data_IF_798767671771
#
_entry.id   IF_798767671771
#
_cell.length_a   1.000
_cell.length_b   1.000
_cell.length_c   1.000
_cell.angle_alpha   90.00
_cell.angle_beta   90.00
_cell.angle_gamma   90.00
#
_symmetry.space_group_name_H-M   'P 1'
#
loop_
_entity.id
_entity.type
_entity.pdbx_description
1 polymer ?
#
# COMPACT_ATOMS: atom_id res chain seq x y z
N UNK A 1 4.91 10.94 -17.76
CA UNK A 1 4.87 12.24 -17.58
C UNK A 1 4.67 13.33 -18.36
N UNK A 2 6.15 12.90 -19.61
CA UNK A 2 6.25 13.69 -20.82
C UNK A 2 5.37 13.54 -22.10
N UNK A 3 4.76 12.42 -22.00
CA UNK A 3 4.04 12.24 -22.93
C UNK A 3 2.85 12.82 -22.88
N UNK A 4 2.08 12.77 -21.62
CA UNK A 4 0.86 13.20 -21.49
C UNK A 4 0.90 14.75 -21.77
N UNK A 5 2.10 15.51 -21.02
CA UNK A 5 2.10 16.54 -21.45
C UNK A 5 2.24 17.43 -23.60
N UNK A 6 2.86 16.24 -23.93
CA UNK A 6 3.20 16.46 -25.60
C UNK A 6 1.70 16.45 -26.16
N UNK A 7 0.85 15.52 -25.73
CA UNK A 7 -0.28 15.12 -26.06
C UNK A 7 -1.22 15.98 -26.20
N UNK A 8 -1.21 16.26 -24.87
CA UNK A 8 -2.30 17.89 -24.18
C UNK A 8 -1.74 18.49 -25.29
N UNK A 9 -0.53 19.27 -25.09
CA UNK A 9 0.11 20.44 -26.50
C UNK A 9 -0.26 20.12 -27.96
N UNK A 10 -0.54 18.79 -28.08
CA UNK A 10 -0.42 18.70 -29.97
C UNK A 10 -2.13 18.99 -30.12
N UNK A 11 -3.00 18.19 -29.17
CA UNK A 11 -4.49 18.85 -29.34
C UNK A 11 -4.81 19.59 -29.34
N UNK A 12 -4.75 20.51 -27.99
CA UNK A 12 -4.65 22.09 -28.43
C UNK A 12 -4.64 23.10 -29.71
N UNK A 13 -3.40 22.12 -30.18
CA UNK A 13 -2.59 23.25 -31.42
C UNK A 13 -3.37 22.69 -32.63
N UNK A 14 -3.50 21.19 -32.50
CA UNK A 14 -4.78 21.12 -33.76
C UNK A 14 -6.10 21.51 -33.55
N UNK A 15 -6.68 20.91 -32.54
CA UNK A 15 -7.85 22.25 -32.39
C UNK A 15 -7.83 23.47 -32.61
N UNK A 16 -7.09 24.72 -32.29
CA UNK A 16 -6.64 26.05 -32.50
C UNK A 16 -6.54 25.75 -34.22
N UNK A 17 -5.81 25.03 -34.75
CA UNK A 17 -5.76 25.44 -35.87
C UNK A 17 -7.17 24.71 -36.91
N UNK A 18 -7.73 24.38 -36.51
CA UNK A 18 -8.62 23.74 -36.68
C UNK A 18 -9.97 24.75 -36.88
N UNK A 19 -10.15 25.06 -36.03
CA UNK A 19 -11.43 26.34 -35.82
C UNK A 19 -10.48 27.74 -36.30
N UNK A 20 -9.17 27.84 -36.44
CA UNK A 20 -8.86 29.40 -37.23
C UNK A 20 -9.20 29.12 -38.71
N UNK A 21 -8.87 27.72 -39.47
CA UNK A 21 -9.10 27.01 -40.70
C UNK A 21 -10.79 27.63 -40.68
N UNK A 22 -11.78 26.82 -40.01
CA UNK A 22 -12.89 26.97 -40.33
C UNK A 22 -13.37 28.51 -40.26
N UNK A 23 -13.03 29.25 -39.36
CA UNK A 23 -13.26 30.87 -39.34
C UNK A 23 -13.27 31.43 -40.28
N UNK A 24 -11.77 31.11 -41.15
CA UNK A 24 -11.45 31.52 -42.57
C UNK A 24 -12.53 31.05 -43.63
N UNK A 25 -12.54 30.15 -43.41
CA UNK A 25 -13.58 29.47 -44.16
C UNK A 25 -14.66 29.37 -44.00
N UNK A 26 -15.35 29.71 -42.68
CA UNK A 26 -16.59 30.61 -42.97
C UNK A 26 -17.07 31.83 -42.85
N UNK A 27 -15.96 33.30 -42.83
CA UNK A 27 -15.84 34.06 -43.31
C UNK A 27 -15.69 33.95 -44.63
N UNK A 28 -15.20 33.37 -45.31
CA UNK A 28 -14.76 33.33 -46.61
C UNK A 28 -15.78 33.01 -47.88
N UNK A 29 -17.25 32.11 -46.64
CA UNK A 29 -18.44 31.66 -47.03
C UNK A 29 -19.35 33.09 -47.57
N UNK A 30 -19.05 33.71 -46.13
CA UNK A 30 -19.90 35.15 -45.71
C UNK A 30 -19.62 36.20 -46.42
N UNK A 31 -17.92 36.56 -46.88
CA UNK A 31 -17.77 37.37 -48.03
C UNK A 31 -18.42 36.63 -49.59
N UNK A 32 -18.45 35.62 -49.84
CA UNK A 32 -18.49 34.70 -51.23
C UNK A 32 -20.46 35.17 -50.92
N UNK A 33 -21.21 35.51 -50.24
CA UNK A 33 -22.75 35.45 -50.41
C UNK A 33 -23.25 37.10 -50.27
N UNK A 34 -21.97 37.57 -49.65
CA UNK A 34 -21.90 39.49 -49.95
C UNK A 34 -21.90 39.79 -50.96
N UNK A 35 -21.20 39.12 -51.70
CA UNK A 35 -20.77 39.78 -53.29
C UNK A 35 -21.74 39.90 -54.37
N UNK A 36 -22.93 40.28 -54.19
CA UNK A 36 -23.51 40.94 -55.41
C UNK A 36 -24.35 42.43 -55.17
N UNK A 37 -22.86 42.94 -55.74
CA UNK A 37 -23.92 44.74 -56.40
C UNK A 37 -22.81 45.59 -54.98
N UNK A 38 -22.17 46.02 -55.41
CA UNK A 38 -21.12 47.44 -54.68
C UNK A 38 -22.12 48.63 -55.13
N UNK A 39 -23.02 48.54 -54.63
CA UNK A 39 -23.86 49.94 -54.74
C UNK A 39 -24.47 49.97 -53.09
N UNK A 40 -23.99 50.78 -52.19
CA UNK A 40 -25.26 51.39 -51.28
C UNK A 40 -25.86 50.08 -49.87
N UNK A 41 -25.12 50.05 -48.58
CA UNK A 41 -25.80 50.12 -47.61
C UNK A 41 -27.11 49.77 -47.28
N UNK A 42 -28.03 48.59 -48.18
CA UNK A 42 -29.05 48.13 -48.55
C UNK A 42 -28.87 46.28 -48.00
N UNK A 43 -28.22 46.30 -47.29
CA UNK A 43 -28.60 44.53 -46.37
C UNK A 43 -30.07 44.67 -46.14
N UNK A 44 -30.87 43.42 -47.09
CA UNK A 44 -31.87 43.13 -46.65
C UNK A 44 -31.98 42.61 -45.39
N UNK A 45 -32.80 42.95 -44.57
CA UNK A 45 -32.98 42.33 -43.16
C UNK A 45 -32.65 40.72 -43.32
N UNK A 46 -33.25 40.12 -43.87
CA UNK A 46 -33.35 38.30 -44.34
C UNK A 46 -32.07 38.12 -44.60
N UNK A 47 -31.16 38.84 -45.28
CA UNK A 47 -29.78 38.31 -45.55
C UNK A 47 -29.02 38.55 -44.43
N UNK A 48 -29.16 39.33 -43.64
CA UNK A 48 -28.39 39.75 -42.25
C UNK A 48 -28.86 38.49 -41.52
N UNK A 49 -30.26 38.84 -40.72
CA UNK A 49 -30.13 37.05 -40.46
C UNK A 49 -30.04 36.12 -40.24
N UNK A 50 -29.71 35.64 -41.98
CA UNK A 50 -29.27 34.53 -42.70
C UNK A 50 -27.81 34.44 -41.63
N UNK A 51 -26.91 35.50 -42.36
CA UNK A 51 -25.52 35.39 -41.78
C UNK A 51 -25.09 35.50 -40.79
N UNK A 52 -26.26 36.04 -39.64
CA UNK A 52 -25.86 36.06 -37.92
C UNK A 52 -26.46 34.35 -38.05
N UNK A 53 -27.18 33.90 -38.10
CA UNK A 53 -27.77 32.45 -38.14
C UNK A 53 -26.55 31.34 -38.79
N UNK A 54 -25.76 31.66 -39.53
CA UNK A 54 -24.65 30.70 -39.71
C UNK A 54 -23.69 30.81 -38.87
N UNK A 55 -23.66 32.38 -38.57
CA UNK A 55 -22.00 32.20 -37.63
C UNK A 55 -22.73 32.18 -36.25
N UNK A 56 -23.85 31.97 -35.98
CA UNK A 56 -24.06 31.19 -34.07
C UNK A 56 -23.94 29.63 -34.12
N UNK A 57 -24.50 29.20 -35.47
CA UNK A 57 -24.77 27.57 -35.94
C UNK A 57 -23.23 27.39 -36.04
N UNK A 58 -22.44 27.57 -36.52
CA UNK A 58 -20.65 27.94 -36.69
C UNK A 58 -20.01 27.88 -34.95
N UNK A 59 -20.20 28.91 -34.59
CA UNK A 59 -19.95 29.24 -32.86
C UNK A 59 -20.41 27.53 -31.85
N UNK A 60 -21.47 27.64 -32.10
CA UNK A 60 -22.07 26.53 -31.10
C UNK A 60 -21.39 24.88 -31.90
N UNK A 61 -21.20 24.59 -32.78
CA UNK A 61 -20.64 23.48 -33.51
C UNK A 61 -19.33 23.16 -32.67
N UNK A 62 -18.46 24.66 -32.81
CA UNK A 62 -17.34 24.28 -32.42
C UNK A 62 -17.06 24.51 -30.84
N UNK A 63 -18.06 25.10 -30.33
CA UNK A 63 -17.87 24.81 -28.82
C UNK A 63 -18.24 23.65 -28.13
N UNK A 64 -19.27 23.19 -28.97
CA UNK A 64 -19.88 21.46 -28.54
C UNK A 64 -18.41 20.21 -28.82
N UNK A 65 -18.27 20.78 -30.08
CA UNK A 65 -16.40 20.01 -30.43
C UNK A 65 -15.72 19.74 -29.33
N UNK A 66 -15.07 21.16 -29.14
CA UNK A 66 -14.38 21.37 -27.84
C UNK A 66 -14.39 20.43 -26.79
N UNK A 67 -15.89 20.90 -26.06
CA UNK A 67 -16.68 19.77 -24.86
C UNK A 67 -16.22 18.74 -24.80
N UNK A 68 -16.63 17.97 -26.29
CA UNK A 68 -16.83 16.26 -26.63
C UNK A 68 -15.54 16.02 -25.79
N UNK A 69 -14.71 16.14 -26.62
CA UNK A 69 -13.08 16.22 -27.11
C UNK A 69 -12.26 16.24 -25.71
N UNK A 70 -12.77 17.55 -25.24
CA UNK A 70 -12.45 17.69 -23.33
C UNK A 70 -12.91 16.28 -22.22
N UNK A 71 -14.12 15.70 -22.71
CA UNK A 71 -14.90 15.08 -22.20
C UNK A 71 -14.14 13.50 -22.60
N UNK A 72 -13.65 13.41 -23.73
CA UNK A 72 -13.30 12.18 -24.21
C UNK A 72 -11.76 12.02 -23.72
N UNK A 73 -11.37 12.75 -23.50
CA UNK A 73 -9.69 12.90 -23.04
C UNK A 73 -10.09 12.40 -20.87
N UNK A 74 -10.88 13.43 -21.07
CA UNK A 74 -11.28 13.17 -19.05
C UNK A 74 -11.67 11.46 -18.97
N UNK A 75 -12.32 11.24 -19.68
CA UNK A 75 -13.34 9.57 -19.86
C UNK A 75 -11.66 8.56 -19.74
N UNK A 76 -10.56 8.68 -21.15
CA UNK A 76 -9.60 8.41 -20.84
C UNK A 76 -8.67 8.60 -19.71
N UNK A 77 -8.38 9.55 -19.34
CA UNK A 77 -7.70 9.35 -17.90
C UNK A 77 -8.59 8.81 -16.83
N UNK A 78 -9.74 8.68 -17.13
CA UNK A 78 -10.72 7.83 -15.62
C UNK A 78 -10.33 6.05 -15.54
N UNK A 79 -10.04 5.69 -17.36
CA UNK A 79 -10.28 4.62 -17.64
C UNK A 79 -8.80 4.19 -16.82
N UNK A 80 -8.05 5.00 -17.38
CA UNK A 80 -6.42 4.52 -16.93
C UNK A 80 -6.17 4.49 -15.78
N UNK A 81 -6.68 5.44 -14.61
CA UNK A 81 -6.67 5.25 -13.16
C UNK A 81 -7.34 4.05 -12.88
N UNK A 82 -8.55 3.37 -13.58
CA UNK A 82 -9.24 2.38 -12.78
C UNK A 82 -8.51 0.76 -13.62
N UNK A 83 -7.80 1.48 -14.42
CA UNK A 83 -7.06 -0.01 -14.76
C UNK A 83 -5.59 -0.16 -13.89
N UNK A 84 -4.89 1.02 -13.63
CA UNK A 84 -3.90 1.30 -12.95
C UNK A 84 -4.73 0.84 -11.35
N UNK A 85 -5.23 1.17 -10.59
CA UNK A 85 -6.41 0.49 -9.73
C UNK A 85 -6.20 -0.95 -9.45
N UNK A 86 -6.88 -1.50 -10.55
CA UNK A 86 -7.55 -3.12 -10.52
C UNK A 86 -6.32 -3.70 -10.53
N UNK A 87 -4.53 -3.18 -11.50
CA UNK A 87 -3.76 -3.59 -10.96
C UNK A 87 -2.53 -3.99 -9.57
N UNK A 88 -3.38 -2.44 -8.89
CA UNK A 88 -2.43 -2.52 -7.85
C UNK A 88 -3.28 -3.39 -6.84
N UNK A 89 -5.00 -3.57 -7.24
CA UNK A 89 -5.26 -4.24 -6.02
C UNK A 89 -5.18 -5.95 -6.66
N UNK A 90 -4.61 -6.40 -7.56
CA UNK A 90 -4.43 -7.67 -7.73
C UNK A 90 -2.94 -7.91 -7.43
N UNK A 91 -2.04 -6.76 -7.15
CA UNK A 91 -0.53 -6.79 -6.80
C UNK A 91 -0.73 -7.22 -4.93
N UNK A 92 -1.91 -6.08 -4.21
CA UNK A 92 -2.52 -6.09 -2.69
C UNK A 92 -2.37 -7.71 -2.61
N UNK A 93 -3.37 -8.34 -3.45
CA UNK A 93 -4.02 -9.65 -2.91
C UNK A 93 -3.12 -10.35 -3.04
N UNK A 94 -2.24 -10.65 -4.13
CA UNK A 94 -1.51 -11.49 -4.46
C UNK A 94 0.44 -11.21 -3.11
N UNK A 95 0.08 -10.16 -2.86
CA UNK A 95 1.44 -9.86 -1.69
C UNK A 95 0.90 -10.07 -0.09
N UNK A 96 -0.66 -9.82 -0.27
CA UNK A 96 -0.87 -10.51 1.30
C UNK A 96 -0.92 -12.33 1.17
N UNK A 97 -1.21 -12.64 -0.05
CA UNK A 97 -1.55 -14.09 -0.01
C UNK A 97 0.10 -15.28 0.05
N UNK A 98 0.80 -14.15 0.09
CA UNK A 98 2.38 -14.50 -0.03
C UNK A 98 3.20 -14.53 1.97
N UNK A 99 2.48 -13.77 1.76
CA UNK A 99 2.60 -12.63 3.22
C UNK A 99 2.02 -14.25 4.36
N UNK A 100 0.76 -14.39 4.08
CA UNK A 100 0.13 -15.19 4.84
C UNK A 100 1.09 -16.79 4.72
N UNK A 101 1.38 -17.38 3.57
CA UNK A 101 1.78 -18.36 3.45
C UNK A 101 3.09 -18.54 4.21
N UNK A 102 4.21 -17.22 4.28
CA UNK A 102 5.42 -16.81 4.45
C UNK A 102 5.13 -17.01 6.00
N UNK A 103 4.11 -16.54 6.80
CA UNK A 103 3.57 -16.50 8.25
C UNK A 103 3.66 -17.21 8.96
N UNK A 104 2.55 -18.41 7.86
CA UNK A 104 2.47 -20.16 7.91
C UNK A 104 3.57 -21.30 8.40
N UNK A 105 4.20 -20.81 7.30
CA UNK A 105 5.90 -21.25 6.92
C UNK A 105 6.81 -21.26 8.59
N UNK A 106 6.84 -19.70 9.32
CA UNK A 106 7.69 -19.17 10.29
C UNK A 106 6.58 -20.01 11.32
N UNK A 107 5.39 -19.92 11.33
CA UNK A 107 4.98 -20.71 12.30
C UNK A 107 4.97 -21.60 12.66
N UNK A 108 5.13 -22.78 11.77
CA UNK A 108 5.25 -24.80 11.64
C UNK A 108 6.55 -24.39 11.94
N UNK A 109 7.74 -23.65 11.55
CA UNK A 109 8.95 -23.84 11.77
C UNK A 109 9.34 -23.62 13.24
N UNK A 110 8.64 -22.38 13.58
CA UNK A 110 8.90 -21.95 15.30
C UNK A 110 8.14 -23.21 16.59
N UNK A 111 7.01 -23.37 15.82
CA UNK A 111 6.93 -24.68 16.49
C UNK A 111 7.26 -26.45 16.40
N UNK A 112 8.01 -26.60 15.14
CA UNK A 112 8.70 -27.78 15.45
C UNK A 112 10.37 -27.40 16.32
N UNK A 113 10.93 -26.09 16.26
CA UNK A 113 12.15 -25.83 17.37
C UNK A 113 11.29 -25.93 18.33
N UNK A 114 10.12 -25.83 18.66
CA UNK A 114 9.62 -25.52 20.28
C UNK A 114 9.43 -27.21 20.53
N UNK A 115 9.15 -27.93 19.70
CA UNK A 115 9.07 -29.07 20.23
C UNK A 115 10.32 -30.07 20.04
N UNK A 116 10.74 -29.99 18.89
CA UNK A 116 12.83 -30.46 19.21
C UNK A 116 13.41 -30.15 20.49
N UNK A 117 13.26 -28.84 20.79
CA UNK A 117 14.11 -28.21 22.20
C UNK A 117 13.42 -29.02 23.39
N UNK A 118 12.04 -29.69 23.27
CA UNK A 118 11.51 -30.07 24.22
C UNK A 118 11.58 -31.60 24.78
N UNK A 119 11.87 -32.19 23.49
CA UNK A 119 12.40 -33.77 23.03
C UNK A 119 13.91 -33.76 23.57
N UNK A 120 14.80 -32.78 23.35
CA UNK A 120 16.21 -32.51 23.47
C UNK A 120 16.13 -32.76 25.21
N UNK A 121 15.04 -31.66 25.56
CA UNK A 121 15.23 -31.44 27.27
C UNK A 121 14.47 -33.22 27.95
N UNK A 122 13.94 -33.74 27.63
CA UNK A 122 13.22 -35.12 27.77
C UNK A 122 14.64 -36.10 27.34
N UNK A 123 15.02 -36.06 26.36
CA UNK A 123 16.36 -37.14 26.10
C UNK A 123 17.51 -37.28 27.27
N UNK A 124 17.66 -35.79 27.55
CA UNK A 124 18.64 -35.75 28.31
C UNK A 124 18.65 -36.00 30.00
N UNK A 125 16.97 -36.22 30.03
CA UNK A 125 16.90 -37.19 31.34
C UNK A 125 17.09 -38.32 31.35
N UNK A 126 16.94 -38.67 30.31
CA UNK A 126 17.00 -40.50 30.40
C UNK A 126 18.37 -40.43 29.82
N UNK A 127 19.63 -39.83 30.04
CA UNK A 127 21.17 -40.21 30.05
C UNK A 127 21.57 -40.47 31.02
N UNK A 128 22.15 -41.75 30.84
CA UNK A 128 23.14 -41.76 32.35
C UNK A 128 24.53 -41.08 32.12
N UNK A 129 24.83 -39.98 32.00
CA UNK A 129 25.93 -38.72 32.56
C UNK A 129 26.41 -38.53 33.72
N UNK A 130 27.60 -37.83 34.04
CA UNK A 130 27.29 -37.39 35.31
C UNK A 130 26.44 -36.18 35.31
N UNK A 131 25.73 -36.26 36.91
CA UNK A 131 24.50 -35.46 37.16
C UNK A 131 24.76 -33.85 37.17
N UNK A 132 25.96 -33.45 37.45
CA UNK A 132 26.39 -32.50 36.99
C UNK A 132 25.95 -31.74 36.01
N UNK A 133 26.88 -32.17 34.70
CA UNK A 133 26.97 -31.79 33.45
C UNK A 133 25.34 -32.23 32.87
N UNK A 134 25.08 -32.57 33.11
CA UNK A 134 23.27 -33.15 33.09
C UNK A 134 21.98 -31.85 33.38
N UNK A 135 22.40 -31.65 34.34
CA UNK A 135 22.02 -30.60 34.95
C UNK A 135 22.53 -29.08 34.33
N UNK A 136 23.03 -29.10 33.77
CA UNK A 136 24.20 -27.85 33.16
C UNK A 136 23.32 -27.35 31.54
N UNK A 137 23.37 -29.13 31.19
CA UNK A 137 23.03 -29.04 29.80
C UNK A 137 21.28 -28.70 29.90
N UNK A 138 20.74 -29.11 30.47
CA UNK A 138 19.13 -29.35 30.32
C UNK A 138 18.91 -28.06 31.17
N UNK A 139 19.52 -27.10 31.77
CA UNK A 139 19.08 -25.91 32.36
C UNK A 139 19.61 -25.07 30.89
N UNK A 140 20.72 -25.01 30.35
CA UNK A 140 20.57 -23.99 28.55
C UNK A 140 19.89 -24.49 28.08
N UNK A 141 19.01 -25.39 28.02
CA UNK A 141 18.25 -25.75 26.62
C UNK A 141 16.89 -25.52 27.65
N UNK A 142 16.81 -25.35 27.91
CA UNK A 142 15.51 -24.27 29.02
C UNK A 142 15.11 -23.55 28.66
N UNK A 143 16.37 -22.76 29.27
CA UNK A 143 16.40 -20.96 29.16
C UNK A 143 16.40 -20.89 27.46
N UNK A 144 17.15 -21.80 26.54
CA UNK A 144 16.83 -21.70 24.78
C UNK A 144 15.57 -21.80 24.34
N UNK A 145 14.81 -22.76 24.75
CA UNK A 145 13.21 -22.60 25.00
C UNK A 145 12.88 -21.25 25.51
N UNK A 146 13.01 -21.22 26.55
CA UNK A 146 12.06 -19.87 27.17
C UNK A 146 12.26 -18.39 26.48
N UNK A 147 13.61 -18.36 25.62
CA UNK A 147 13.82 -17.55 25.16
C UNK A 147 13.09 -17.47 23.37
N UNK A 148 12.40 -18.58 23.06
CA UNK A 148 11.83 -18.46 21.79
C UNK A 148 10.24 -17.57 21.68
N UNK A 149 9.76 -17.11 23.50
CA UNK A 149 9.19 -16.13 23.64
C UNK A 149 8.82 -14.60 22.75
N UNK A 150 10.28 -14.46 23.24
CA UNK A 150 10.30 -13.27 22.58
C UNK A 150 11.12 -13.18 21.00
N UNK A 151 11.69 -14.78 20.90
CA UNK A 151 12.34 -14.39 19.32
C UNK A 151 11.53 -15.08 18.28
N UNK A 152 10.24 -15.37 18.51
CA UNK A 152 9.54 -16.44 17.64
C UNK A 152 7.94 -15.98 17.63
N UNK A 153 7.72 -14.28 17.44
CA UNK A 153 6.37 -13.95 17.77
C UNK A 153 5.03 -14.73 17.30
N UNK A 154 5.57 -15.61 16.17
CA UNK A 154 4.60 -16.50 15.23
C UNK A 154 4.39 -17.63 16.24
N UNK A 155 4.58 -18.17 17.28
CA UNK A 155 4.30 -19.08 18.25
C UNK A 155 2.99 -18.22 18.90
N UNK A 156 1.84 -19.48 19.22
CA UNK A 156 0.84 -19.39 19.66
C UNK A 156 0.60 -18.51 20.69
N UNK A 157 -0.24 -17.74 21.31
CA UNK A 157 0.49 -16.87 22.48
C UNK A 157 0.03 -17.00 23.81
N UNK A 158 -0.60 -18.72 23.61
CA UNK A 158 -0.35 -18.87 25.29
C UNK A 158 0.69 -19.78 25.50
N UNK A 159 1.63 -20.18 24.38
CA UNK A 159 3.05 -21.07 24.32
C UNK A 159 3.83 -19.63 24.70
N UNK A 160 3.48 -18.93 23.63
CA UNK A 160 4.64 -17.67 24.22
C UNK A 160 4.14 -17.02 25.95
N UNK A 161 3.38 -16.87 26.11
CA UNK A 161 3.11 -16.48 27.65
C UNK A 161 3.75 -17.61 28.61
N UNK A 162 3.47 -18.57 28.61
CA UNK A 162 4.12 -19.83 29.26
C UNK A 162 5.94 -19.50 29.33
N UNK A 163 5.79 -19.65 28.00
CA UNK A 163 7.83 -19.27 27.98
C UNK A 163 8.36 -18.15 28.68
N UNK A 164 7.17 -16.87 28.32
CA UNK A 164 7.81 -15.78 29.15
C UNK A 164 7.79 -16.41 30.67
N UNK A 165 6.72 -16.57 31.23
CA UNK A 165 6.95 -16.94 32.74
C UNK A 165 8.01 -17.92 33.42
N UNK A 166 8.03 -18.88 32.14
CA UNK A 166 9.40 -19.80 32.22
C UNK A 166 10.49 -19.05 32.36
N UNK A 167 11.06 -17.64 31.56
CA UNK A 167 11.96 -16.93 31.86
C UNK A 167 11.80 -16.09 33.50
N UNK A 168 11.02 -15.44 33.26
CA UNK A 168 11.39 -15.24 35.28
C UNK A 168 12.10 -16.31 36.07
N UNK A 169 11.57 -17.45 36.21
CA UNK A 169 12.32 -18.24 37.06
C UNK A 169 13.82 -18.57 36.66
N UNK A 170 14.33 -18.73 35.23
CA UNK A 170 15.47 -18.76 34.51
C UNK A 170 16.51 -18.32 34.17
N UNK A 171 15.71 -16.69 33.35
CA UNK A 171 16.51 -15.79 32.67
C UNK A 171 17.82 -15.15 33.48
N UNK A 172 18.33 -14.79 32.35
CA UNK A 172 19.56 -14.15 32.65
C UNK A 172 19.74 -12.35 32.39
N UNK A 173 20.42 -11.82 32.90
CA UNK A 173 20.62 -10.41 32.58
C UNK A 173 20.97 -9.83 31.09
N UNK A 174 21.08 -10.94 29.98
CA UNK A 174 20.58 -10.49 28.80
C UNK A 174 19.31 -10.39 28.16
N UNK A 175 18.67 -11.22 28.90
CA UNK A 175 16.99 -11.34 28.60
C UNK A 175 15.99 -10.24 28.78
N UNK A 176 16.74 -9.11 29.78
CA UNK A 176 16.13 -8.02 30.45
C UNK A 176 15.72 -6.99 29.08
N UNK A 177 16.49 -6.74 27.81
CA UNK A 177 16.96 -6.14 26.62
C UNK A 177 15.62 -6.63 25.57
N UNK A 178 15.85 -7.64 25.34
CA UNK A 178 14.73 -8.23 24.48
C UNK A 178 13.05 -7.90 25.04
N UNK A 179 12.57 -8.49 26.32
CA UNK A 179 11.69 -8.40 27.22
C UNK A 179 11.19 -6.68 26.82
N UNK A 180 11.94 -5.69 27.29
CA UNK A 180 12.11 -4.68 27.34
C UNK A 180 11.47 -4.37 25.70
N UNK A 181 12.07 -4.28 24.89
CA UNK A 181 11.87 -4.22 23.69
C UNK A 181 10.34 -5.00 23.21
N UNK A 182 10.41 -6.10 24.13
CA UNK A 182 8.69 -6.79 24.07
C UNK A 182 7.63 -6.22 24.40
N UNK A 183 7.96 -5.18 25.39
CA UNK A 183 6.63 -4.65 26.38
C UNK A 183 6.57 -3.12 25.26
N UNK A 184 7.29 -2.65 24.60
CA UNK A 184 7.28 -1.47 23.65
C UNK A 184 6.34 -2.09 22.24
N UNK A 185 6.54 -3.28 21.60
CA UNK A 185 5.70 -3.95 20.71
C UNK A 185 5.08 -4.45 20.70
N UNK A 186 4.40 -4.99 21.63
CA UNK A 186 3.25 -6.20 21.82
C UNK A 186 2.09 -5.22 22.61
N UNK A 187 0.87 -5.61 22.76
CA UNK A 187 -0.32 -4.98 23.28
C UNK A 187 -0.70 -6.28 24.57
N UNK A 188 -1.63 -6.33 24.85
CA UNK A 188 -2.30 -6.69 25.74
C UNK A 188 -1.80 -7.68 26.57
N UNK A 189 -2.46 -9.16 26.85
CA UNK A 189 -1.55 -10.50 28.20
C UNK A 189 -0.27 -10.39 27.55
N UNK A 190 0.16 -10.53 26.61
CA UNK A 190 1.68 -10.75 26.34
C UNK A 190 2.07 -9.69 26.91
N UNK A 191 2.20 -7.97 26.74
CA UNK A 191 2.60 -7.23 27.49
C UNK A 191 2.28 -6.82 29.30
N UNK A 192 1.41 -7.39 29.64
CA UNK A 192 1.22 -8.16 30.90
C UNK A 192 1.96 -9.36 31.50
N UNK A 193 2.24 -9.71 30.74
CA UNK A 193 2.90 -11.05 31.47
C UNK A 193 4.70 -10.60 30.58
N UNK A 194 5.01 -10.18 30.07
CA UNK A 194 6.39 -9.29 30.02
C UNK A 194 7.18 -8.30 31.21
N UNK A 195 6.07 -7.69 31.34
CA UNK A 195 6.00 -6.20 32.50
C UNK A 195 6.15 -7.57 33.99
N UNK A 196 5.76 -8.20 34.43
CA UNK A 196 5.80 -8.87 35.18
C UNK A 196 6.76 -9.75 35.32
N UNK A 197 7.45 -10.67 34.13
CA UNK A 197 8.49 -11.18 34.13
C UNK A 197 9.63 -10.25 34.24
N UNK A 198 9.70 -8.84 33.68
CA UNK A 198 10.83 -8.27 33.66
C UNK A 198 10.93 -7.71 35.10
N UNK A 199 9.80 -7.70 35.70
CA UNK A 199 10.16 -7.50 37.10
C UNK A 199 10.98 -8.19 38.57
N UNK A 200 10.27 -9.33 38.28
CA UNK A 200 10.18 -10.35 39.20
C UNK A 200 12.09 -10.71 38.37
N UNK A 201 12.34 -10.90 37.30
CA UNK A 201 13.68 -10.68 36.67
C UNK A 201 14.36 -9.74 37.38
N UNK A 202 14.52 -8.55 37.14
CA UNK A 202 15.09 -7.54 38.17
C UNK A 202 15.22 -7.75 39.04
N UNK A 203 14.33 -8.13 39.82
CA UNK A 203 14.30 -8.40 41.41
C UNK A 203 15.48 -9.58 41.68
N UNK A 204 15.35 -10.87 41.11
CA UNK A 204 15.85 -11.99 41.60
C UNK A 204 17.53 -11.78 40.92
N UNK A 205 17.65 -10.47 40.33
CA UNK A 205 19.47 -10.31 39.43
C UNK A 205 19.49 -8.96 40.22
N UNK A 206 19.11 -8.87 41.32
CA UNK A 206 18.91 -7.62 42.48
C UNK A 206 19.25 -6.38 41.58
N UNK A 207 18.69 -6.11 40.37
CA UNK A 207 18.73 -4.83 39.86
C UNK A 207 17.87 -3.70 40.44
N UNK A 208 16.92 -4.21 40.89
CA UNK A 208 15.51 -3.67 41.96
C UNK A 208 15.52 -4.12 43.20
N UNK A 209 14.84 -3.19 43.89
CA UNK A 209 14.57 -3.68 45.24
C UNK A 209 12.95 -4.41 45.73
#
# INVERSE_FOLDING_TARGET
MIELFIKRHRDKIYLGLFVVIFSIATMGLVFSLSDINTNFLCFSSDKLGSIIGVFVSTVALVVTTYFVVLAISAYSHIRDIQQNRKKIDELISDWINKNEQAIKLLRNYAETLYEEIDEEIALEELKNNDVSDKIKRRNSLRIRRARLSYRCPMLDYKDRIKLLNELASIGELKDIRPIKELIVNEDGDIKAAAELVLEDLQKKLGLIS
#
